data_IF_303412907011
#
_entry.id   IF_303412907011
#
_cell.length_a   1.000
_cell.length_b   1.000
_cell.length_c   1.000
_cell.angle_alpha   90.00
_cell.angle_beta   90.00
_cell.angle_gamma   90.00
#
_symmetry.space_group_name_H-M   'P 1'
#
loop_
_entity.id
_entity.type
_entity.pdbx_description
1 polymer ?
#
# COMPACT_ATOMS: atom_id res chain seq x y z
N UNK A 1 15.00 22.09 9.02
CA UNK A 1 15.72 20.77 9.51
C UNK A 1 15.45 20.83 11.24
N UNK A 2 14.60 19.45 11.52
CA UNK A 2 14.79 19.20 13.15
C UNK A 2 16.32 18.94 13.58
N UNK A 3 16.06 19.16 14.99
CA UNK A 3 17.42 19.02 15.55
C UNK A 3 17.33 17.41 15.99
N UNK A 4 18.61 16.50 15.62
CA UNK A 4 18.77 15.54 16.35
C UNK A 4 20.34 15.41 17.27
N UNK A 5 19.26 14.75 18.11
CA UNK A 5 20.10 14.63 19.46
C UNK A 5 20.53 13.49 19.47
N UNK A 6 22.19 13.61 18.71
CA UNK A 6 22.85 12.13 18.66
C UNK A 6 23.70 11.35 20.17
N UNK A 7 23.38 10.56 20.21
CA UNK A 7 24.49 9.48 21.94
C UNK A 7 25.45 8.60 20.58
N UNK A 8 26.20 7.59 21.45
CA UNK A 8 27.11 6.73 20.60
C UNK A 8 26.15 5.79 20.45
N UNK A 9 25.02 5.52 20.74
CA UNK A 9 24.08 4.49 19.86
C UNK A 9 23.72 5.18 18.42
N UNK A 10 22.83 6.05 18.50
CA UNK A 10 22.43 6.50 16.97
C UNK A 10 23.32 7.37 16.35
N UNK A 11 24.16 7.61 16.44
CA UNK A 11 25.41 8.35 15.77
C UNK A 11 25.45 7.72 14.33
N UNK A 12 25.80 6.40 14.11
CA UNK A 12 26.33 5.62 13.14
C UNK A 12 24.50 5.56 12.04
N UNK A 13 23.31 5.95 12.75
CA UNK A 13 22.37 6.15 11.55
C UNK A 13 21.90 8.38 11.37
N UNK A 14 22.53 8.91 11.79
CA UNK A 14 22.32 10.42 11.79
C UNK A 14 22.25 10.85 10.21
N UNK A 15 22.65 10.09 9.02
CA UNK A 15 22.31 10.70 7.78
C UNK A 15 21.00 9.92 7.51
N UNK A 16 20.89 8.71 8.24
CA UNK A 16 19.40 8.20 7.70
C UNK A 16 18.23 8.96 8.28
N UNK A 17 18.58 8.97 9.51
CA UNK A 17 17.20 10.16 10.55
C UNK A 17 17.72 11.33 9.57
N UNK A 18 18.72 12.03 9.20
CA UNK A 18 18.37 13.49 8.57
C UNK A 18 17.43 12.95 7.16
N UNK A 19 17.80 12.00 6.96
CA UNK A 19 16.73 11.86 5.45
C UNK A 19 15.34 11.65 5.84
N UNK A 20 14.96 11.19 7.09
CA UNK A 20 13.72 10.94 7.64
C UNK A 20 12.93 12.48 7.72
N UNK A 21 13.95 12.96 9.23
CA UNK A 21 13.60 14.19 9.55
C UNK A 21 13.73 15.46 8.87
N UNK A 22 14.19 15.59 7.66
CA UNK A 22 14.84 16.20 7.12
C UNK A 22 13.51 17.69 6.49
N UNK A 23 12.52 16.86 6.41
CA UNK A 23 11.29 17.63 5.84
C UNK A 23 10.87 18.93 7.31
N UNK A 24 10.75 18.59 8.23
CA UNK A 24 10.60 19.21 10.08
C UNK A 24 11.12 20.44 10.15
N UNK A 25 10.81 21.09 10.79
CA UNK A 25 11.10 22.98 11.06
C UNK A 25 12.11 22.37 12.22
N UNK A 26 13.04 23.52 12.59
CA UNK A 26 13.19 23.32 13.71
C UNK A 26 12.79 23.43 15.23
N UNK A 27 11.77 23.26 15.04
CA UNK A 27 10.46 23.35 16.46
C UNK A 27 10.27 21.82 16.49
N UNK A 28 11.10 21.17 15.79
CA UNK A 28 11.02 19.62 16.20
C UNK A 28 12.39 19.29 16.86
N UNK A 29 12.46 17.67 17.64
CA UNK A 29 13.63 17.50 18.33
C UNK A 29 13.05 15.87 17.98
N UNK A 30 14.30 14.79 17.82
CA UNK A 30 14.58 13.79 18.19
C UNK A 30 15.35 13.83 18.93
N UNK A 31 15.04 12.86 20.10
CA UNK A 31 15.49 12.87 21.07
C UNK A 31 16.74 12.05 21.11
N UNK A 32 18.04 11.83 22.16
CA UNK A 32 18.69 10.60 22.63
C UNK A 32 18.31 9.08 22.73
N UNK A 33 16.79 9.49 23.11
CA UNK A 33 16.07 8.33 23.18
C UNK A 33 14.85 7.81 22.72
N UNK A 34 15.05 8.50 21.56
CA UNK A 34 14.02 7.78 20.16
C UNK A 34 12.59 8.18 20.09
N UNK A 35 12.19 9.64 20.96
CA UNK A 35 11.30 10.39 20.90
C UNK A 35 11.46 11.42 19.86
N UNK A 36 10.32 11.37 19.33
CA UNK A 36 10.23 12.56 18.25
C UNK A 36 8.94 13.22 18.69
N UNK A 37 8.93 14.72 19.23
CA UNK A 37 8.06 15.20 19.60
C UNK A 37 8.58 16.92 19.02
N UNK A 38 8.25 18.18 19.83
CA UNK A 38 8.08 19.79 19.51
C UNK A 38 9.21 19.87 20.50
N UNK A 39 9.79 20.91 20.56
CA UNK A 39 10.72 21.36 21.20
C UNK A 39 10.62 22.27 22.36
N UNK A 40 9.02 22.93 21.72
CA UNK A 40 8.25 23.87 22.73
C UNK A 40 7.20 22.77 22.72
N UNK A 41 6.27 22.50 23.69
CA UNK A 41 5.11 21.77 23.56
C UNK A 41 3.89 22.62 22.80
N UNK A 42 3.06 22.01 22.47
CA UNK A 42 2.07 22.80 21.84
C UNK A 42 1.13 23.51 22.91
N UNK A 43 0.67 24.66 22.88
CA UNK A 43 -0.80 25.29 23.44
C UNK A 43 -1.86 24.33 23.55
N UNK A 44 -3.03 24.02 24.53
CA UNK A 44 -3.66 23.44 25.02
C UNK A 44 -5.00 23.85 23.40
N UNK A 45 -5.86 22.76 22.87
CA UNK A 45 -6.92 23.12 21.98
C UNK A 45 -7.79 23.80 22.13
N UNK A 46 -8.27 23.55 23.74
CA UNK A 46 -9.28 23.69 24.44
C UNK A 46 -9.34 24.96 25.59
N UNK A 47 -8.36 25.33 25.77
CA UNK A 47 -8.01 26.25 27.05
C UNK A 47 -7.16 27.31 26.59
N UNK A 48 -6.20 26.80 25.55
CA UNK A 48 -5.32 27.90 24.99
C UNK A 48 -4.15 27.49 25.89
N UNK A 49 -4.05 26.94 27.21
CA UNK A 49 -2.80 26.89 28.00
C UNK A 49 -1.59 26.13 27.88
N UNK A 50 -0.19 26.83 27.82
CA UNK A 50 0.74 25.80 27.36
C UNK A 50 0.96 24.57 27.59
N UNK A 51 0.77 23.50 26.85
CA UNK A 51 0.84 22.21 27.26
C UNK A 51 2.08 21.66 28.07
N UNK A 52 2.51 20.47 28.83
CA UNK A 52 3.56 19.63 30.20
C UNK A 52 4.13 18.82 29.00
N UNK A 53 4.92 18.24 28.78
CA UNK A 53 5.77 16.80 28.27
C UNK A 53 5.07 15.91 29.25
N UNK A 54 3.93 14.77 28.20
CA UNK A 54 4.14 13.80 29.30
C UNK A 54 4.33 12.12 29.08
N UNK A 55 5.27 12.02 28.42
CA UNK A 55 6.20 10.93 27.95
C UNK A 55 5.60 10.29 26.69
N UNK A 56 5.45 9.49 26.12
CA UNK A 56 5.44 8.87 24.45
C UNK A 56 4.13 7.76 24.53
N UNK A 57 3.76 7.57 22.94
CA UNK A 57 3.14 6.49 22.83
C UNK A 57 3.96 5.70 21.86
N UNK A 58 4.32 4.54 21.81
CA UNK A 58 5.41 3.67 21.01
C UNK A 58 4.38 2.77 19.94
N UNK A 59 4.95 3.23 18.44
CA UNK A 59 3.99 2.40 17.53
C UNK A 59 5.01 1.28 16.68
N UNK A 60 4.34 0.22 16.69
CA UNK A 60 5.13 -0.61 15.99
C UNK A 60 4.48 -1.18 14.75
N UNK A 61 5.95 -1.93 13.78
CA UNK A 61 5.26 -2.32 13.12
C UNK A 61 6.47 -3.79 12.92
N UNK A 62 5.93 -4.66 13.44
CA UNK A 62 6.55 -6.12 12.96
C UNK A 62 7.68 -6.13 12.62
N UNK A 63 8.70 -7.16 12.74
CA UNK A 63 9.65 -6.80 11.25
C UNK A 63 10.28 -5.53 10.43
N UNK A 64 9.85 -4.36 10.97
CA UNK A 64 10.69 -3.23 10.86
C UNK A 64 11.02 -2.39 11.84
N UNK A 65 10.38 -2.39 12.90
CA UNK A 65 10.58 -1.15 13.80
C UNK A 65 9.81 -0.66 14.68
N UNK A 66 9.72 0.14 15.55
CA UNK A 66 9.27 0.93 16.25
C UNK A 66 9.64 2.67 16.20
N UNK A 67 8.56 3.33 16.71
CA UNK A 67 9.04 4.73 17.23
C UNK A 67 8.40 5.05 18.04
N UNK A 68 8.67 5.86 18.38
CA UNK A 68 8.11 6.64 20.04
C UNK A 68 7.66 8.11 19.85
N UNK A 69 6.49 8.50 19.82
CA UNK A 69 6.35 9.27 19.48
C UNK A 69 5.48 10.35 20.80
N UNK A 70 5.82 11.57 21.19
CA UNK A 70 6.03 12.92 21.83
C UNK A 70 4.35 12.82 22.02
N UNK A 71 3.84 13.02 23.87
CA UNK A 71 2.26 13.37 24.39
C UNK A 71 2.95 14.44 25.06
N UNK A 72 1.86 14.99 25.04
CA UNK A 72 1.83 16.20 26.31
C UNK A 72 0.37 16.17 27.10
N UNK A 73 -0.19 17.16 27.91
CA UNK A 73 -0.88 16.56 29.00
C UNK A 73 -1.21 18.82 29.61
N UNK A 74 -1.91 19.03 29.02
CA UNK A 74 -2.71 20.13 29.55
C UNK A 74 -2.53 20.28 31.20
N UNK A 75 -1.48 21.11 31.99
CA UNK A 75 -1.76 21.33 33.79
C UNK A 75 -3.34 22.17 34.01
N UNK A 76 -4.15 22.98 33.00
CA UNK A 76 -5.17 23.47 33.33
C UNK A 76 -6.47 22.60 33.22
N UNK A 77 -6.76 22.15 32.00
CA UNK A 77 -7.82 20.79 31.76
C UNK A 77 -7.56 19.27 31.96
N UNK A 78 -5.99 18.84 32.03
CA UNK A 78 -5.86 18.03 31.74
C UNK A 78 -5.87 16.90 30.92
N UNK A 79 -6.75 17.88 29.88
CA UNK A 79 -6.95 16.70 28.29
C UNK A 79 -5.30 16.55 27.94
N UNK A 80 -5.05 15.78 26.77
CA UNK A 80 -3.72 15.29 26.69
C UNK A 80 -3.47 15.05 25.17
N UNK A 81 -2.61 15.35 24.43
CA UNK A 81 -2.81 15.45 22.97
C UNK A 81 -1.27 14.80 22.98
N UNK A 82 -1.05 14.14 21.41
CA UNK A 82 -0.45 13.44 21.11
C UNK A 82 0.55 14.26 19.32
N UNK A 83 2.03 14.06 19.34
CA UNK A 83 2.51 14.85 18.49
C UNK A 83 2.02 14.03 17.09
N UNK A 84 1.86 14.53 15.56
CA UNK A 84 1.61 13.73 14.69
C UNK A 84 2.71 12.65 14.06
N UNK A 85 1.67 12.20 13.44
CA UNK A 85 3.00 10.50 13.31
C UNK A 85 3.03 10.22 11.33
N UNK A 86 2.55 10.90 11.03
CA UNK A 86 2.81 11.34 9.55
C UNK A 86 3.52 10.29 8.70
N UNK A 87 4.89 11.15 9.22
CA UNK A 87 6.20 10.19 8.60
C UNK A 87 6.42 8.82 9.03
N UNK A 88 6.06 8.35 10.08
CA UNK A 88 5.89 7.03 9.85
C UNK A 88 4.90 6.39 9.80
N UNK A 89 4.14 6.56 8.94
CA UNK A 89 2.49 6.19 8.22
C UNK A 89 3.03 6.44 6.91
N UNK A 90 4.21 6.98 6.15
CA UNK A 90 4.36 7.93 5.16
C UNK A 90 5.49 6.51 4.84
N UNK A 91 6.83 6.47 5.84
CA UNK A 91 7.50 5.59 5.51
C UNK A 91 6.65 3.91 5.88
N UNK A 92 6.06 3.88 6.44
CA UNK A 92 5.43 2.80 6.30
C UNK A 92 4.89 2.42 4.71
N UNK A 93 4.51 3.23 4.55
CA UNK A 93 3.14 3.48 3.13
C UNK A 93 4.61 3.13 1.66
N UNK A 94 5.42 3.94 1.94
CA UNK A 94 6.57 4.06 1.03
C UNK A 94 7.47 2.50 1.11
N UNK A 95 7.43 1.63 1.90
CA UNK A 95 8.14 0.18 2.30
C UNK A 95 6.67 -0.69 2.08
N UNK A 96 6.08 -0.72 1.50
CA UNK A 96 4.81 -1.39 1.51
C UNK A 96 4.78 -1.27 -0.45
N UNK A 97 4.40 0.11 -0.39
CA UNK A 97 4.77 0.27 -2.01
C UNK A 97 6.01 -0.58 -3.15
N UNK A 98 7.01 -0.89 -2.46
CA UNK A 98 8.02 -1.07 -3.03
C UNK A 98 8.06 -2.66 -3.01
N UNK A 99 7.39 -2.94 -1.91
CA UNK A 99 6.96 -4.55 -1.55
C UNK A 99 5.87 -5.26 -2.65
N UNK A 100 5.03 -4.15 -2.38
CA UNK A 100 3.96 -4.44 -3.52
C UNK A 100 4.55 -4.61 -4.85
N UNK A 101 5.20 -3.54 -5.46
CA UNK A 101 5.56 -3.78 -6.64
C UNK A 101 6.61 -4.96 -6.84
N UNK A 102 7.38 -5.49 -5.86
CA UNK A 102 8.34 -6.80 -6.05
C UNK A 102 7.04 -7.69 -6.81
N UNK A 103 5.82 -7.95 -5.50
CA UNK A 103 5.37 -9.14 -5.62
C UNK A 103 4.33 -9.04 -7.46
N UNK A 104 4.41 -7.85 -7.55
CA UNK A 104 3.69 -7.66 -9.36
C UNK A 104 4.59 -7.97 -10.14
N UNK A 105 6.11 -8.04 -10.20
CA UNK A 105 7.07 -8.44 -10.68
C UNK A 105 7.42 -9.74 -10.58
N UNK A 106 7.24 -10.05 -9.27
CA UNK A 106 7.66 -11.75 -9.18
C UNK A 106 6.22 -12.59 -9.90
N UNK A 107 4.91 -12.18 -9.89
CA UNK A 107 4.13 -12.64 -10.31
C UNK A 107 3.42 -12.21 -12.26
N UNK A 108 4.16 -11.34 -12.49
CA UNK A 108 4.78 -11.36 -13.89
C UNK A 108 5.48 -12.45 -14.52
N UNK A 109 6.59 -12.99 -13.56
CA UNK A 109 7.43 -13.92 -13.44
C UNK A 109 7.15 -15.23 -13.56
N UNK A 110 5.45 -15.25 -13.34
CA UNK A 110 4.65 -16.57 -12.89
C UNK A 110 5.40 -17.34 -11.36
N UNK A 111 5.93 -16.82 -10.65
CA UNK A 111 6.12 -17.45 -9.68
C UNK A 111 4.91 -17.62 -8.51
N UNK A 112 5.48 -18.52 -8.05
CA UNK A 112 4.18 -18.86 -6.95
C UNK A 112 3.53 -18.04 -5.50
N UNK A 113 2.72 -18.10 -5.32
CA UNK A 113 3.06 -17.31 -3.65
C UNK A 113 3.69 -17.99 -2.59
N UNK A 114 3.71 -19.36 -2.88
CA UNK A 114 4.52 -19.87 -1.53
C UNK A 114 6.53 -19.24 -2.12
N UNK A 115 6.62 -19.86 -3.59
CA UNK A 115 8.08 -19.23 -4.19
C UNK A 115 8.35 -17.91 -3.49
N UNK A 116 7.17 -16.94 -3.67
CA UNK A 116 7.19 -15.70 -2.86
C UNK A 116 7.44 -15.81 -1.59
N UNK A 117 6.89 -16.36 -0.87
CA UNK A 117 6.63 -16.47 0.47
C UNK A 117 8.12 -16.81 0.86
N UNK A 118 8.64 -18.02 0.08
CA UNK A 118 10.44 -18.47 0.57
C UNK A 118 11.41 -17.13 0.25
N UNK A 119 10.67 -16.57 -0.66
CA UNK A 119 11.95 -15.29 -1.58
C UNK A 119 12.31 -14.31 -0.03
N UNK A 120 10.56 -13.80 0.13
CA UNK A 120 9.97 -12.81 1.05
C UNK A 120 10.87 -13.07 2.55
N UNK A 121 10.79 -14.60 3.02
CA UNK A 121 11.72 -14.74 3.95
C UNK A 121 13.34 -14.47 4.28
N UNK A 122 14.01 -14.14 3.20
CA UNK A 122 15.33 -13.21 3.08
C UNK A 122 15.11 -12.13 3.42
N UNK A 123 13.98 -11.29 3.23
CA UNK A 123 14.24 -9.80 2.92
C UNK A 123 13.09 -9.32 4.09
N UNK A 124 11.77 -9.56 4.08
CA UNK A 124 10.48 -9.28 4.96
C UNK A 124 9.77 -10.41 5.18
N UNK A 125 9.85 -11.67 6.47
CA UNK A 125 9.33 -12.78 6.07
C UNK A 125 7.52 -12.23 5.91
N UNK A 126 6.53 -12.87 5.54
CA UNK A 126 5.30 -12.67 4.79
C UNK A 126 5.19 -13.93 4.70
N UNK A 127 3.71 -14.75 5.04
CA UNK A 127 2.72 -15.99 4.47
C UNK A 127 2.24 -15.67 3.31
N UNK A 128 2.01 -16.58 2.45
CA UNK A 128 1.55 -16.76 1.48
C UNK A 128 0.33 -15.97 1.07
N UNK A 129 -0.43 -16.09 1.88
CA UNK A 129 -1.80 -15.58 2.01
C UNK A 129 -1.72 -14.04 2.48
N UNK A 130 -0.87 -13.35 2.44
CA UNK A 130 -0.45 -11.85 2.94
C UNK A 130 0.08 -11.42 1.41
N UNK A 131 0.72 -12.24 0.89
CA UNK A 131 1.27 -11.90 -0.06
C UNK A 131 0.04 -11.63 -1.22
N UNK A 132 -0.81 -12.96 -1.35
CA UNK A 132 -1.66 -12.99 -1.95
C UNK A 132 -2.89 -11.89 -1.83
N UNK A 133 -3.30 -11.44 -0.76
CA UNK A 133 -4.27 -10.39 -0.52
C UNK A 133 -3.28 -8.83 -0.92
N UNK A 134 -2.53 -8.72 -0.85
CA UNK A 134 -1.51 -7.48 -1.07
C UNK A 134 -1.69 -7.28 -2.73
N UNK A 135 -1.01 -8.39 -3.36
CA UNK A 135 -1.17 -8.63 -4.86
C UNK A 135 -2.59 -8.16 -5.11
N UNK A 136 -3.59 -8.59 -4.80
CA UNK A 136 -4.87 -8.77 -5.14
C UNK A 136 -5.61 -7.35 -5.25
N UNK A 137 -5.48 -6.60 -3.99
CA UNK A 137 -5.70 -5.51 -3.94
C UNK A 137 -4.86 -4.24 -4.79
N UNK A 138 -3.48 -5.05 -4.95
CA UNK A 138 -3.01 -4.06 -6.18
C UNK A 138 -3.50 -4.16 -7.39
N UNK A 139 -4.02 -5.25 -7.99
CA UNK A 139 -5.06 -5.08 -9.40
C UNK A 139 -5.82 -4.87 -9.22
N UNK A 140 -6.88 -4.40 -8.10
CA UNK A 140 -7.96 -4.07 -8.09
C UNK A 140 -8.03 -2.58 -8.13
N UNK A 141 -6.77 -1.75 -7.72
CA UNK A 141 -6.64 -0.78 -7.84
C UNK A 141 -6.26 -0.14 -9.44
N UNK A 142 -5.55 -0.78 -9.98
CA UNK A 142 -5.33 -0.83 -11.37
C UNK A 142 -6.21 -0.38 -12.51
N UNK A 143 -5.65 1.25 -12.35
CA UNK A 143 -6.69 1.39 -13.46
C UNK A 143 -6.64 0.99 -14.66
N UNK A 144 -7.76 0.65 -15.20
CA UNK A 144 -7.91 0.59 -16.96
C UNK A 144 -8.38 1.54 -17.79
N UNK A 145 -7.18 2.14 -18.86
CA UNK A 145 -7.91 3.28 -19.13
C UNK A 145 -8.66 2.53 -20.08
N UNK A 146 -9.81 3.85 -20.64
CA UNK A 146 -10.67 3.75 -21.03
C UNK A 146 -10.13 3.60 -22.78
N UNK A 147 -10.81 2.20 -23.21
CA UNK A 147 -10.62 2.25 -24.63
C UNK A 147 -11.83 2.42 -25.48
N UNK A 148 -11.03 3.09 -26.77
CA UNK A 148 -12.15 3.87 -27.29
C UNK A 148 -11.71 3.41 -29.19
N UNK A 149 -12.33 3.40 -29.67
CA UNK A 149 -11.89 2.93 -31.57
C UNK A 149 -11.05 1.90 -31.56
N UNK A 150 -11.49 0.15 -31.20
CA UNK A 150 -11.02 -1.33 -31.56
C UNK A 150 -11.63 -1.12 -32.56
N UNK A 151 -11.02 -2.17 -33.64
CA UNK A 151 -11.40 -2.52 -34.88
C UNK A 151 -11.57 -4.27 -35.17
N UNK A 152 -10.77 -4.73 -33.94
CA UNK A 152 -10.68 -6.01 -33.79
C UNK A 152 -10.82 -6.48 -32.57
N UNK A 153 -11.94 -7.39 -32.13
CA UNK A 153 -11.93 -7.77 -31.41
C UNK A 153 -11.77 -9.94 -30.94
N UNK A 154 -10.72 -10.15 -30.62
CA UNK A 154 -10.20 -11.23 -30.25
C UNK A 154 -10.96 -12.09 -28.69
N UNK A 155 -11.90 -13.24 -28.71
CA UNK A 155 -12.55 -13.86 -27.42
C UNK A 155 -11.40 -15.23 -27.78
N UNK A 156 -11.00 -15.30 -26.30
CA UNK A 156 -10.42 -17.01 -26.42
C UNK A 156 -11.20 -16.85 -24.82
N UNK A 157 -11.44 -18.18 -25.28
CA UNK A 157 -11.94 -19.32 -23.93
C UNK A 157 -10.84 -19.95 -23.01
N UNK A 158 -10.94 -19.58 -21.81
CA UNK A 158 -9.56 -20.34 -20.78
C UNK A 158 -10.57 -21.06 -20.05
N UNK A 159 -9.98 -22.66 -20.20
CA UNK A 159 -10.49 -23.42 -19.55
C UNK A 159 -9.59 -24.05 -18.49
N UNK A 160 -9.56 -23.46 -17.24
CA UNK A 160 -8.41 -23.57 -15.94
C UNK A 160 -9.04 -25.05 -15.44
N UNK A 161 -8.17 -25.61 -14.74
CA UNK A 161 -8.64 -26.97 -14.04
C UNK A 161 -9.69 -27.41 -13.48
N UNK A 162 -10.48 -28.60 -13.55
CA UNK A 162 -11.46 -28.67 -12.71
C UNK A 162 -12.14 -28.31 -11.73
N UNK A 163 -13.17 -27.70 -11.78
CA UNK A 163 -13.31 -27.14 -10.17
C UNK A 163 -13.44 -25.60 -10.47
N UNK A 164 -12.59 -25.12 -11.03
CA UNK A 164 -12.54 -23.75 -11.15
C UNK A 164 -13.74 -22.97 -12.17
N UNK A 165 -14.03 -21.62 -12.33
CA UNK A 165 -15.13 -20.96 -13.08
C UNK A 165 -14.08 -20.95 -14.37
N UNK A 166 -15.12 -20.95 -15.26
CA UNK A 166 -14.44 -20.50 -16.46
C UNK A 166 -14.01 -18.94 -16.25
N UNK A 167 -12.40 -18.84 -17.49
CA UNK A 167 -12.07 -17.83 -17.49
C UNK A 167 -12.06 -17.27 -19.21
N UNK A 168 -12.53 -16.04 -19.69
CA UNK A 168 -12.51 -15.93 -20.76
C UNK A 168 -11.35 -14.39 -20.93
N UNK A 169 -10.04 -14.36 -21.96
CA UNK A 169 -9.85 -13.33 -22.59
C UNK A 169 -10.30 -12.80 -23.19
N UNK A 170 -10.59 -11.43 -22.96
CA UNK A 170 -10.92 -10.22 -24.08
C UNK A 170 -9.41 -9.79 -24.76
N UNK A 171 -8.94 -9.92 -25.93
CA UNK A 171 -8.10 -8.78 -26.73
C UNK A 171 -8.61 -7.98 -27.82
N UNK A 172 -8.31 -6.66 -27.61
CA UNK A 172 -9.14 -5.88 -28.04
C UNK A 172 -7.35 -5.10 -28.90
N UNK A 173 -7.59 -4.85 -30.48
CA UNK A 173 -6.70 -4.48 -31.03
C UNK A 173 -7.15 -3.13 -32.10
N UNK A 174 -6.76 -2.59 -31.77
CA UNK A 174 -6.71 -0.95 -33.04
C UNK A 174 -6.19 -0.81 -34.25
N UNK A 175 -6.36 -0.79 -35.03
CA UNK A 175 -5.83 -1.39 -36.57
C UNK A 175 -3.85 -0.16 -36.61
N UNK A 176 -3.76 0.73 -35.62
CA UNK A 176 -2.53 1.07 -35.34
C UNK A 176 -1.16 0.30 -35.10
N UNK A 177 -0.91 -0.94 -36.24
CA UNK A 177 0.36 -1.10 -36.07
C UNK A 177 1.07 -0.77 -35.71
N UNK A 178 1.83 -0.19 -34.47
CA UNK A 178 2.81 -0.36 -33.77
C UNK A 178 3.58 -1.47 -33.22
N UNK A 179 3.55 -2.67 -33.81
CA UNK A 179 4.56 -4.14 -33.37
C UNK A 179 5.28 -3.59 -31.76
N UNK A 180 4.72 -3.04 -30.98
CA UNK A 180 5.28 -3.01 -29.79
C UNK A 180 4.66 -3.93 -28.81
N UNK A 181 5.49 -4.97 -28.61
CA UNK A 181 4.98 -6.83 -28.11
C UNK A 181 4.87 -5.45 -26.37
N UNK A 182 3.43 -5.60 -26.41
CA UNK A 182 2.99 -5.53 -24.67
C UNK A 182 1.99 -4.11 -24.51
N UNK A 183 0.77 -4.46 -25.18
CA UNK A 183 -0.61 -3.99 -24.36
C UNK A 183 -1.23 -4.98 -24.89
N UNK A 184 -1.41 -6.13 -24.32
CA UNK A 184 -2.55 -7.04 -24.03
C UNK A 184 -3.42 -6.99 -22.73
N UNK A 185 -4.37 -6.35 -22.83
CA UNK A 185 -5.20 -5.64 -21.99
C UNK A 185 -6.19 -7.18 -21.66
N UNK A 186 -5.85 -7.88 -20.62
CA UNK A 186 -6.24 -9.63 -20.71
C UNK A 186 -7.30 -9.26 -19.22
N UNK A 187 -8.42 -8.34 -19.98
CA UNK A 187 -9.55 -8.57 -18.91
C UNK A 187 -10.43 -9.76 -18.81
N UNK A 188 -9.62 -10.69 -17.82
CA UNK A 188 -10.24 -12.15 -17.01
C UNK A 188 -11.85 -11.67 -16.13
N UNK A 189 -12.55 -11.61 -17.10
CA UNK A 189 -14.23 -11.87 -16.79
C UNK A 189 -14.57 -12.92 -16.21
N UNK A 190 -14.92 -13.63 -14.85
CA UNK A 190 -15.77 -14.59 -14.48
C UNK A 190 -17.22 -14.34 -15.30
N UNK A 191 -17.61 -15.21 -15.65
CA UNK A 191 -19.23 -15.62 -15.73
C UNK A 191 -19.80 -16.14 -14.69
N UNK A 192 -20.84 -15.54 -14.13
CA UNK A 192 -21.61 -16.10 -12.88
C UNK A 192 -22.70 -16.55 -14.09
N UNK A 193 -23.08 -17.85 -13.80
CA UNK A 193 -23.78 -18.36 -14.71
C UNK A 193 -25.19 -18.02 -13.97
N UNK A 194 -25.59 -16.85 -15.26
CA UNK A 194 -27.45 -16.83 -15.27
C UNK A 194 -27.88 -17.53 -15.89
N UNK A 195 -28.12 -19.08 -15.31
CA UNK A 195 -29.37 -19.75 -15.81
C UNK A 195 -30.81 -19.17 -16.06
N UNK A 196 -31.12 -18.24 -16.74
CA UNK A 196 -32.49 -17.59 -16.96
C UNK A 196 -32.47 -16.64 -18.40
N UNK A 197 -31.85 -17.88 -19.72
CA UNK A 197 -32.68 -17.01 -20.89
C UNK A 197 -33.74 -17.67 -21.14
N UNK A 198 -35.08 -17.49 -21.27
CA UNK A 198 -35.85 -17.95 -22.28
C UNK A 198 -35.68 -18.11 -23.46
N UNK A 199 -35.89 -19.41 -24.11
CA UNK A 199 -35.80 -19.23 -25.68
C UNK A 199 -36.73 -18.37 -25.86
N UNK A 200 -36.72 -17.28 -27.29
CA UNK A 200 -37.80 -16.75 -27.65
C UNK A 200 -39.45 -17.70 -28.57
N UNK A 201 -40.38 -17.92 -27.83
CA UNK A 201 -41.15 -18.06 -28.50
C UNK A 201 -41.63 -18.31 -30.04
N UNK A 202 -41.47 -18.58 -30.60
CA UNK A 202 -42.10 -18.29 -32.21
C UNK A 202 -43.32 -18.22 -31.73
N UNK A 203 -43.70 -16.81 -32.35
CA UNK A 203 -44.94 -16.76 -32.88
C UNK A 203 -45.52 -17.20 -34.40
N UNK A 204 -46.18 -18.25 -34.27
CA UNK A 204 -46.83 -19.19 -35.68
C UNK A 204 -48.16 -17.84 -35.79
N UNK A 205 -48.00 -17.08 -36.60
CA UNK A 205 -49.66 -16.45 -37.25
C UNK A 205 -49.66 -16.60 -38.58
N UNK A 206 -50.80 -17.45 -39.36
CA UNK A 206 -51.48 -17.38 -39.75
C UNK A 206 -52.56 -16.45 -39.63
#
# INVERSE_FOLDING_TARGET
MASLDTNLNNFSYCEILLAIFGEYSTDFVYTATGIFRRTVPPVCPECGTQMNYNGYNTYDKRGLGSVKIGRYICPSCNKTCEEERSFWEKLNGDFFGIISGIYNLMKLHHVSYQGMSDIMGLIYPQGKDTIFNTFADSIEKTVIPPIEDFQIVLYDEQHPKKGRTQKFRLTLLDGTVYFSSEIAISLNFTAEHTENAEAPKRSSNC
#
